data_IF_119608711359
#
_entry.id   IF_119608711359
#
_cell.length_a   1.000
_cell.length_b   1.000
_cell.length_c   1.000
_cell.angle_alpha   90.00
_cell.angle_beta   90.00
_cell.angle_gamma   90.00
#
_symmetry.space_group_name_H-M   'P 1'
#
loop_
_entity.id
_entity.type
_entity.pdbx_description
1 polymer ?
#
# COMPACT_ATOMS: atom_id res chain seq x y z
N UNK A 1 -17.99 4.04 -10.26
CA UNK A 1 -18.20 3.55 -8.83
C UNK A 1 -17.22 3.55 -8.26
N UNK A 2 -16.61 4.04 -7.52
CA UNK A 2 -15.72 3.74 -6.61
C UNK A 2 -15.25 2.86 -6.26
N UNK A 3 -13.80 2.33 -6.09
CA UNK A 3 -13.04 1.46 -6.05
C UNK A 3 -11.80 1.14 -5.18
N UNK A 4 -11.65 1.41 -3.79
CA UNK A 4 -10.78 1.78 -3.03
C UNK A 4 -9.83 0.64 -2.99
N UNK A 5 -9.79 -0.34 -3.94
CA UNK A 5 -8.57 -1.23 -4.45
C UNK A 5 -9.14 -1.80 -5.59
N UNK A 6 -7.73 -2.16 -6.13
CA UNK A 6 -7.39 -2.73 -7.68
C UNK A 6 -7.93 -3.67 -7.73
N UNK A 7 -8.45 -4.34 -8.51
CA UNK A 7 -9.47 -5.68 -8.71
C UNK A 7 -8.57 -7.07 -8.66
N UNK A 8 -7.60 -7.43 -8.50
CA UNK A 8 -6.81 -8.02 -8.11
C UNK A 8 -6.65 -8.49 -6.40
N UNK A 9 -7.00 -7.64 -6.22
CA UNK A 9 -7.43 -7.53 -4.67
C UNK A 9 -8.48 -7.71 -3.88
N UNK A 10 -8.34 -8.66 -2.22
CA UNK A 10 -9.59 -8.24 -1.90
C UNK A 10 -9.27 -8.31 -0.08
N UNK A 11 -10.41 -7.80 0.35
CA UNK A 11 -9.90 -7.94 1.62
C UNK A 11 -10.68 -9.03 2.22
N UNK A 12 -10.33 -10.26 3.39
CA UNK A 12 -10.44 -11.10 3.62
C UNK A 12 -9.84 -11.38 5.35
N UNK A 13 -10.06 -12.20 6.31
CA UNK A 13 -9.81 -12.45 7.21
C UNK A 13 -8.43 -13.25 7.38
N UNK A 14 -7.45 -12.83 7.84
CA UNK A 14 -5.94 -13.18 8.14
C UNK A 14 -5.42 -14.20 8.86
N UNK A 15 -4.64 -14.91 8.57
CA UNK A 15 -3.93 -16.03 9.65
C UNK A 15 -3.14 -15.17 10.90
N UNK A 16 -2.43 -13.99 9.96
CA UNK A 16 -1.44 -13.38 11.06
C UNK A 16 -2.04 -12.14 11.76
N UNK A 17 -3.21 -11.15 11.44
CA UNK A 17 -3.60 -10.59 12.47
C UNK A 17 -5.63 -10.07 11.63
N UNK A 18 -6.22 -10.03 12.47
CA UNK A 18 -7.45 -9.31 11.93
C UNK A 18 -8.39 -9.48 9.89
N UNK A 19 -7.68 -8.65 9.77
CA UNK A 19 -8.28 -8.83 8.27
C UNK A 19 -6.74 -8.19 7.65
N UNK A 20 -6.77 -8.94 5.88
CA UNK A 20 -5.42 -8.81 5.56
C UNK A 20 -5.90 -8.24 3.93
N UNK A 21 -4.65 -8.13 3.15
CA UNK A 21 -5.05 -8.26 1.69
C UNK A 21 -5.20 -9.48 0.86
N UNK A 22 -5.53 -9.72 0.25
CA UNK A 22 -5.48 -11.34 -0.26
C UNK A 22 -5.08 -11.01 -2.10
N UNK A 23 -4.62 -11.68 -2.50
CA UNK A 23 -4.59 -11.99 -4.25
C UNK A 23 -5.82 -12.62 -4.53
N UNK A 24 -6.83 -11.34 -5.92
CA UNK A 24 -7.80 -12.35 -5.68
C UNK A 24 -7.33 -12.70 -6.96
N UNK A 25 -6.32 -13.22 -7.91
CA UNK A 25 -5.43 -13.44 -9.22
C UNK A 25 -3.95 -13.37 -9.06
N UNK A 26 -3.11 -14.38 -9.83
CA UNK A 26 -1.85 -14.23 -9.84
C UNK A 26 -1.61 -12.20 -10.36
N UNK A 27 -0.59 -12.17 -9.27
CA UNK A 27 -0.17 -10.84 -9.42
C UNK A 27 1.16 -10.99 -9.70
N UNK A 28 2.19 -10.37 -10.88
CA UNK A 28 4.08 -10.57 -11.21
C UNK A 28 4.37 -9.63 -9.86
N UNK A 29 5.83 -10.21 -9.76
CA UNK A 29 6.62 -9.63 -9.02
C UNK A 29 7.10 -8.07 -9.70
N UNK A 30 7.08 -7.21 -9.18
CA UNK A 30 7.05 -5.55 -9.87
C UNK A 30 6.19 -4.69 -10.30
N UNK A 31 4.59 -5.30 -9.66
CA UNK A 31 3.25 -4.58 -9.94
C UNK A 31 3.11 -3.44 -9.06
N UNK A 32 2.81 -2.72 -9.67
CA UNK A 32 2.40 -1.28 -8.80
C UNK A 32 0.75 -1.20 -8.51
N UNK A 33 0.49 -1.33 -7.13
CA UNK A 33 -0.74 -1.66 -6.84
C UNK A 33 -1.35 -0.50 -6.59
N UNK A 34 -0.74 0.63 -6.55
CA UNK A 34 -1.14 1.98 -6.30
C UNK A 34 -0.62 2.38 -4.73
N UNK A 35 -1.45 3.75 -4.35
CA UNK A 35 -0.52 4.31 -3.16
C UNK A 35 -0.85 3.83 -2.15
N UNK A 36 -0.49 3.55 -1.21
CA UNK A 36 -0.53 2.99 0.14
C UNK A 36 -0.37 3.90 0.98
N UNK A 37 0.13 4.96 1.54
CA UNK A 37 0.01 5.86 2.42
C UNK A 37 0.48 7.39 1.28
N UNK A 38 0.22 8.38 2.21
CA UNK A 38 1.12 9.87 2.23
C UNK A 38 1.02 10.90 3.13
N UNK A 39 2.09 11.66 3.27
CA UNK A 39 2.74 12.48 4.33
C UNK A 39 2.37 13.80 3.67
N UNK A 40 1.59 14.34 4.76
CA UNK A 40 1.35 15.98 4.43
C UNK A 40 2.12 16.78 5.76
N UNK A 41 3.12 17.52 5.52
CA UNK A 41 3.37 17.83 7.02
C UNK A 41 3.96 16.56 7.94
N UNK A 42 3.62 16.63 9.09
CA UNK A 42 4.16 15.49 10.14
C UNK A 42 3.43 14.28 10.00
N UNK A 43 2.19 14.55 9.10
CA UNK A 43 1.25 13.36 9.32
C UNK A 43 1.27 12.62 8.31
N UNK A 44 1.15 11.39 8.44
CA UNK A 44 1.08 10.04 7.88
C UNK A 44 -0.26 9.50 7.75
N UNK A 45 -0.79 9.56 6.15
CA UNK A 45 -1.86 8.92 6.00
C UNK A 45 -2.23 7.69 5.39
N UNK A 46 -2.95 7.14 5.83
CA UNK A 46 -3.29 5.10 5.14
C UNK A 46 -4.30 5.68 4.01
N UNK A 47 -4.56 5.32 2.76
CA UNK A 47 -5.08 3.85 2.00
C UNK A 47 -5.90 2.91 2.78
N UNK A 48 -7.12 2.60 1.95
CA UNK A 48 -7.31 1.35 2.37
C UNK A 48 -5.93 -0.09 2.09
N UNK A 49 -4.96 0.09 1.28
CA UNK A 49 -4.22 -0.55 0.75
C UNK A 49 -2.99 -0.58 1.61
N UNK A 50 -2.85 0.65 2.13
CA UNK A 50 -2.29 0.56 3.67
C UNK A 50 -2.81 0.07 4.69
N UNK A 51 -3.77 0.66 5.13
CA UNK A 51 -4.81 0.28 6.24
C UNK A 51 -4.94 -0.97 6.77
N UNK A 52 -4.90 -2.27 5.48
CA UNK A 52 -5.27 -3.62 5.41
C UNK A 52 -3.96 -4.50 5.26
N UNK A 53 -3.49 -4.05 5.26
CA UNK A 53 -1.75 -4.76 4.51
C UNK A 53 -1.43 -4.93 5.96
N UNK A 54 -1.02 -6.42 6.37
CA UNK A 54 -0.57 -6.98 7.23
C UNK A 54 1.44 -6.93 7.47
N UNK A 55 1.92 -6.95 9.02
CA UNK A 55 3.27 -6.81 8.89
C UNK A 55 3.94 -8.12 8.71
N UNK A 56 5.33 -8.33 8.37
CA UNK A 56 6.05 -9.28 7.78
C UNK A 56 7.24 -9.61 8.17
N UNK A 57 7.89 -10.06 8.66
CA UNK A 57 9.66 -10.06 8.74
C UNK A 57 9.74 -10.91 7.23
N UNK A 58 9.07 -11.58 6.89
CA UNK A 58 9.45 -11.95 5.12
C UNK A 58 8.21 -11.68 4.11
N UNK A 59 8.30 -10.36 3.92
CA UNK A 59 7.18 -9.48 3.22
C UNK A 59 7.28 -9.84 1.55
N UNK A 60 5.95 -9.77 1.15
CA UNK A 60 6.18 -9.86 -0.26
C UNK A 60 5.85 -8.82 -1.44
N UNK A 61 5.91 -7.50 -0.38
CA UNK A 61 5.79 -6.21 -0.76
C UNK A 61 6.75 -5.60 -0.76
N UNK A 62 6.87 -4.50 -1.16
CA UNK A 62 7.91 -2.96 -0.61
C UNK A 62 6.80 -1.85 -0.96
N UNK A 63 7.71 -0.73 -0.63
CA UNK A 63 6.79 0.56 -0.32
C UNK A 63 8.09 1.51 -1.06
N UNK A 64 7.22 2.26 -2.33
CA UNK A 64 8.27 3.11 -3.37
C UNK A 64 8.15 4.15 -2.39
N UNK A 65 8.83 5.04 -2.20
CA UNK A 65 8.67 6.72 -1.95
C UNK A 65 8.98 6.91 -2.82
N UNK A 66 7.80 8.27 -3.14
CA UNK A 66 7.75 9.23 -4.35
C UNK A 66 7.18 10.72 -3.81
N UNK A 67 8.63 11.87 -4.04
CA UNK A 67 8.58 13.14 -3.47
C UNK A 67 8.00 13.69 -4.76
N UNK A 68 6.42 14.61 -4.07
CA UNK A 68 5.70 15.02 -4.66
C UNK A 68 5.54 16.64 -4.30
N UNK A 69 5.52 17.30 -5.45
CA UNK A 69 4.99 19.00 -5.29
C UNK A 69 3.57 19.25 -6.21
N UNK A 70 2.88 19.95 -6.03
CA UNK A 70 1.49 20.47 -6.47
C UNK A 70 1.12 21.52 -6.12
N UNK A 71 0.50 22.07 -6.89
CA UNK A 71 -0.19 23.61 -6.80
C UNK A 71 -1.56 23.25 -5.87
N UNK A 72 -1.99 24.63 -4.91
CA UNK A 72 -3.53 24.76 -4.53
C UNK A 72 -4.15 25.45 -5.68
N UNK A 73 -5.39 25.97 -5.34
CA UNK A 73 -6.10 26.76 -6.03
C UNK A 73 -5.57 28.14 -6.32
N UNK A 74 -4.58 28.40 -4.98
CA UNK A 74 -3.94 30.07 -5.51
C UNK A 74 -3.20 30.26 -5.93
N UNK A 75 -2.35 29.04 -6.29
CA UNK A 75 -1.12 28.74 -7.25
C UNK A 75 0.30 28.46 -5.89
N UNK A 76 -0.09 28.69 -4.60
CA UNK A 76 0.42 28.27 -3.51
C UNK A 76 1.63 26.57 -3.81
N UNK A 77 2.59 26.35 -4.15
CA UNK A 77 3.23 24.90 -4.42
C UNK A 77 3.34 24.40 -3.14
N UNK A 78 3.29 23.02 -2.61
CA UNK A 78 2.99 22.59 -1.15
C UNK A 78 3.76 21.04 -1.95
N UNK A 79 4.41 20.40 -0.89
CA UNK A 79 6.29 19.05 -1.28
C UNK A 79 4.75 17.98 -0.30
N UNK A 80 4.54 17.05 -0.44
CA UNK A 80 4.52 15.81 0.27
C UNK A 80 4.94 14.53 -0.49
N UNK A 81 4.86 13.75 0.49
CA UNK A 81 5.66 12.03 -0.08
C UNK A 81 4.59 11.42 -0.12
N UNK A 82 4.38 10.36 -1.11
CA UNK A 82 3.84 8.89 -1.04
C UNK A 82 4.12 8.22 -1.22
N UNK A 83 3.57 6.76 -1.03
CA UNK A 83 4.35 5.36 -1.16
C UNK A 83 3.48 4.59 -1.77
N UNK A 84 3.75 4.35 -2.93
CA UNK A 84 3.22 2.68 -4.00
C UNK A 84 3.86 1.85 -3.19
N UNK A 85 2.38 0.96 -3.15
CA UNK A 85 2.68 -1.03 -2.66
C UNK A 85 3.12 -1.23 -3.61
N UNK A 86 4.22 -1.88 -4.13
CA UNK A 86 4.61 -2.81 -5.22
C UNK A 86 4.91 -4.02 -4.61
N UNK A 87 4.61 -5.01 -5.19
CA UNK A 87 4.82 -6.50 -5.21
C UNK A 87 6.69 -6.58 -5.55
N UNK A 88 7.18 -7.51 -4.68
CA UNK A 88 8.30 -8.12 -4.77
C UNK A 88 8.93 -9.27 -4.73
N UNK A 89 7.42 -9.91 -5.42
CA UNK A 89 7.50 -11.66 -5.98
C UNK A 89 6.74 -11.94 -6.40
N UNK A 90 6.63 -12.62 -7.46
CA UNK A 90 5.63 -13.07 -7.72
C UNK A 90 4.27 -13.43 -6.85
N UNK A 91 3.18 -13.33 -6.44
CA UNK A 91 2.41 -13.67 -5.57
C UNK A 91 0.74 -14.68 -6.57
N UNK A 92 0.87 -15.67 -5.67
CA UNK A 92 -0.30 -16.72 -6.39
C UNK A 92 -1.69 -16.32 -5.79
N UNK A 93 -2.38 -16.59 -6.47
CA UNK A 93 -4.17 -16.31 -6.10
C UNK A 93 -4.61 -16.86 -4.85
N UNK A 94 -4.78 -16.07 -4.01
CA UNK A 94 -4.90 -16.88 -2.54
C UNK A 94 -4.40 -16.49 -1.62
N UNK A 95 -3.09 -16.09 -1.87
CA UNK A 95 -2.39 -15.61 -0.99
C UNK A 95 -1.84 -14.27 -0.35
N UNK A 96 -2.41 -13.86 0.79
CA UNK A 96 -1.61 -12.51 2.00
C UNK A 96 -0.60 -11.85 0.91
N UNK A 97 -1.01 -10.72 1.06
CA UNK A 97 0.11 -9.57 0.35
C UNK A 97 0.81 -9.31 2.16
N UNK A 98 1.65 -8.70 2.38
CA UNK A 98 2.30 -8.56 3.55
C UNK A 98 3.33 -7.50 3.03
N UNK A 99 3.62 -6.44 4.04
CA UNK A 99 4.65 -5.62 4.70
C UNK A 99 5.34 -5.45 5.46
N UNK A 100 6.54 -5.09 5.06
CA UNK A 100 7.81 -4.56 6.77
C UNK A 100 6.71 -3.60 6.73
N UNK A 101 6.76 -3.04 7.79
CA UNK A 101 6.20 -1.97 8.60
C UNK A 101 7.56 -1.39 9.11
N UNK A 102 7.68 -0.04 8.66
CA UNK A 102 8.74 1.14 9.06
C UNK A 102 8.32 2.07 9.33
N UNK A 103 7.07 2.73 9.29
CA UNK A 103 6.50 3.79 9.91
C UNK A 103 6.19 3.86 11.07
N UNK A 104 6.34 2.51 12.22
CA UNK A 104 6.06 1.94 13.53
C UNK A 104 6.84 1.58 13.87
N UNK A 105 6.98 1.65 14.99
CA UNK A 105 8.05 0.87 16.00
C UNK A 105 7.14 -0.27 16.62
N UNK A 106 7.49 -1.43 15.73
CA UNK A 106 6.94 -2.34 16.20
C UNK A 106 8.05 -3.40 16.32
#
# INVERSE_FOLDING_TARGET
MYKPLPESLTIAPSGINGLGLFAEQRIMQGTNLGMSHFKIGDRIFRTPLGGFINHSNTPNCVKAELRMTDEDLHGHQYHYKKWNLMTDHDIKKGKELTLRYTFYNV
#
